data_IF_205637130122
#
_entry.id   IF_205637130122
#
_cell.length_a   1.000
_cell.length_b   1.000
_cell.length_c   1.000
_cell.angle_alpha   90.00
_cell.angle_beta   90.00
_cell.angle_gamma   90.00
#
_symmetry.space_group_name_H-M   'P 1'
#
loop_
_entity.id
_entity.type
_entity.pdbx_description
1 polymer ?
#
# COMPACT_ATOMS: atom_id res chain seq x y z
N UNK A 1 13.44 14.15 6.99
CA UNK A 1 11.86 14.60 6.42
C UNK A 1 11.51 15.90 4.97
N UNK A 2 12.72 16.90 5.60
CA UNK A 2 12.94 18.10 4.59
C UNK A 2 13.77 18.01 3.37
N UNK A 3 14.50 17.13 3.75
CA UNK A 3 15.27 16.35 2.50
C UNK A 3 14.54 15.65 1.15
N UNK A 4 14.04 14.84 1.71
CA UNK A 4 13.25 13.66 1.29
C UNK A 4 12.28 14.66 0.18
N UNK A 5 11.10 15.16 0.83
CA UNK A 5 10.57 16.47 0.19
C UNK A 5 11.25 16.95 -0.96
N UNK A 6 12.12 17.53 -0.99
CA UNK A 6 13.06 18.16 -1.67
C UNK A 6 13.66 17.45 -2.94
N UNK A 7 13.99 16.40 -2.37
CA UNK A 7 14.43 15.08 -3.78
C UNK A 7 13.90 14.89 -4.69
N UNK A 8 12.27 14.72 -4.24
CA UNK A 8 11.07 14.28 -4.74
C UNK A 8 10.75 15.27 -5.90
N UNK A 9 10.39 16.68 -4.94
CA UNK A 9 10.41 17.46 -5.92
C UNK A 9 11.56 17.55 -7.29
N UNK A 10 12.80 17.43 -6.77
CA UNK A 10 13.70 17.54 -7.93
C UNK A 10 13.38 16.25 -8.75
N UNK A 11 13.01 15.09 -8.64
CA UNK A 11 12.59 13.81 -9.60
C UNK A 11 11.62 14.52 -10.31
N UNK A 12 10.06 15.30 -9.49
CA UNK A 12 9.51 15.62 -10.31
C UNK A 12 9.47 16.65 -11.65
N UNK A 13 10.13 17.57 -11.07
CA UNK A 13 10.94 18.52 -11.91
C UNK A 13 11.75 18.32 -13.01
N UNK A 14 12.69 16.90 -12.80
CA UNK A 14 13.41 16.30 -14.32
C UNK A 14 12.51 15.23 -15.27
N UNK A 15 12.06 14.19 -14.55
CA UNK A 15 11.12 13.57 -15.07
C UNK A 15 9.38 13.39 -15.61
N UNK A 16 8.99 14.45 -14.50
CA UNK A 16 7.61 15.32 -14.38
C UNK A 16 6.60 14.54 -13.35
N UNK A 17 5.37 14.23 -13.68
CA UNK A 17 4.88 13.53 -12.50
C UNK A 17 4.69 12.05 -12.78
N UNK A 18 4.95 10.76 -11.96
CA UNK A 18 4.94 9.44 -12.12
C UNK A 18 3.63 9.15 -12.90
N UNK A 19 3.93 8.11 -13.46
CA UNK A 19 3.05 7.37 -14.23
C UNK A 19 1.90 6.71 -13.50
N UNK A 20 2.95 5.91 -12.49
CA UNK A 20 2.25 4.55 -11.20
C UNK A 20 2.59 5.03 -10.30
N UNK A 21 0.96 4.25 -8.93
CA UNK A 21 1.17 4.39 -7.69
C UNK A 21 0.78 3.29 -7.39
N UNK A 22 2.13 2.62 -6.49
CA UNK A 22 1.73 1.02 -5.92
C UNK A 22 1.86 1.00 -4.35
N UNK A 23 0.95 0.55 -4.15
CA UNK A 23 1.13 -0.30 -2.63
C UNK A 23 1.32 -1.71 -2.65
N UNK A 24 2.32 -2.25 -1.77
CA UNK A 24 2.84 -3.16 -1.53
C UNK A 24 2.83 -3.94 -0.09
N UNK A 25 1.82 -4.81 0.40
CA UNK A 25 1.80 -5.11 1.80
C UNK A 25 1.96 -6.05 2.00
N UNK A 26 2.82 -6.44 3.35
CA UNK A 26 3.44 -7.90 3.92
C UNK A 26 2.22 -8.84 3.53
N UNK A 27 2.17 -10.25 3.02
CA UNK A 27 1.57 -11.14 3.09
C UNK A 27 2.10 -12.06 4.70
N UNK A 28 1.39 -12.16 5.80
CA UNK A 28 1.76 -13.06 6.82
C UNK A 28 1.71 -14.65 6.54
N UNK A 29 0.79 -14.89 5.28
CA UNK A 29 0.85 -15.92 4.81
C UNK A 29 1.57 -16.58 3.78
N UNK A 30 2.62 -15.86 3.57
CA UNK A 30 4.45 -16.58 3.05
C UNK A 30 4.71 -17.36 3.44
N UNK A 31 5.28 -18.65 2.55
CA UNK A 31 5.30 -19.78 3.03
C UNK A 31 7.02 -19.97 4.22
N UNK A 32 7.49 -18.59 3.79
CA UNK A 32 8.86 -18.17 4.29
C UNK A 32 8.59 -17.68 5.50
N UNK A 33 7.42 -16.89 6.11
CA UNK A 33 6.75 -16.62 6.98
C UNK A 33 6.72 -18.00 8.14
N UNK A 34 5.05 -18.72 7.14
CA UNK A 34 4.39 -19.71 7.80
C UNK A 34 5.00 -20.74 8.65
N UNK A 35 6.19 -21.13 7.90
CA UNK A 35 7.10 -22.73 7.90
C UNK A 35 8.02 -22.10 9.63
N UNK A 36 8.27 -20.83 9.48
CA UNK A 36 9.01 -20.51 10.85
C UNK A 36 7.56 -20.39 12.08
N UNK A 37 6.50 -19.98 11.87
CA UNK A 37 5.55 -19.48 12.54
C UNK A 37 5.10 -21.22 12.71
N UNK A 38 5.25 -22.15 12.09
CA UNK A 38 4.22 -23.50 12.30
C UNK A 38 5.57 -24.18 13.47
N UNK A 39 6.56 -23.77 13.63
CA UNK A 39 7.51 -24.37 14.29
C UNK A 39 8.08 -23.64 15.68
N UNK A 40 7.03 -22.32 16.12
CA UNK A 40 7.43 -21.48 16.87
C UNK A 40 6.21 -21.51 17.71
N UNK A 41 4.98 -21.59 16.71
CA UNK A 41 3.81 -21.83 17.74
C UNK A 41 2.95 -20.06 17.61
N UNK A 42 4.10 -19.37 17.11
CA UNK A 42 3.51 -17.78 17.37
C UNK A 42 3.16 -17.21 16.19
N UNK A 43 1.98 -16.07 16.40
CA UNK A 43 1.49 -14.98 15.40
C UNK A 43 2.15 -14.09 14.19
N UNK A 44 2.32 -14.57 13.34
CA UNK A 44 3.38 -13.21 12.49
C UNK A 44 3.35 -11.88 12.96
N UNK A 45 2.27 -11.68 13.96
CA UNK A 45 2.35 -10.01 14.42
C UNK A 45 3.27 -9.90 15.77
N UNK A 46 3.68 -11.24 16.49
CA UNK A 46 4.43 -11.09 17.35
C UNK A 46 6.34 -11.76 16.68
N UNK A 47 6.38 -11.96 16.24
CA UNK A 47 7.39 -12.08 14.82
C UNK A 47 7.74 -10.92 13.74
N UNK A 48 7.39 -9.51 14.53
CA UNK A 48 8.07 -8.53 13.29
C UNK A 48 9.19 -8.68 12.42
N UNK A 49 10.09 -9.64 12.80
CA UNK A 49 11.87 -9.57 12.79
C UNK A 49 11.44 -10.63 11.22
N UNK A 50 10.73 -11.68 11.72
CA UNK A 50 10.42 -12.41 10.27
C UNK A 50 9.52 -11.54 8.90
N UNK A 51 8.82 -10.93 9.56
CA UNK A 51 7.80 -10.52 8.68
C UNK A 51 8.80 -9.38 7.89
N UNK A 52 9.52 -8.45 8.71
CA UNK A 52 10.28 -7.75 8.78
C UNK A 52 11.54 -7.46 7.35
N UNK A 53 12.20 -9.13 7.69
CA UNK A 53 12.72 -10.15 6.41
C UNK A 53 12.58 -10.10 5.10
N UNK A 54 11.25 -11.23 5.75
CA UNK A 54 11.22 -11.90 4.26
C UNK A 54 10.32 -10.70 3.60
N UNK A 55 9.49 -9.63 3.88
CA UNK A 55 8.39 -8.43 3.33
C UNK A 55 10.06 -7.56 2.61
N UNK A 56 10.93 -7.53 3.27
CA UNK A 56 12.36 -6.78 2.50
C UNK A 56 13.18 -7.55 1.76
N UNK A 57 12.78 -8.58 1.58
CA UNK A 57 13.47 -9.66 0.09
C UNK A 57 12.52 -9.73 -0.82
N UNK A 58 10.88 -9.35 -0.61
CA UNK A 58 10.20 -9.87 -1.97
C UNK A 58 10.25 -8.05 -2.14
N UNK A 59 10.75 -7.19 -1.25
CA UNK A 59 10.38 -5.78 -2.09
C UNK A 59 11.62 -5.77 -3.02
N UNK A 60 12.80 -6.01 -2.56
CA UNK A 60 13.99 -5.85 -3.23
C UNK A 60 13.79 -6.94 -4.38
N UNK A 61 13.28 -7.73 -4.48
CA UNK A 61 13.06 -8.43 -6.05
C UNK A 61 11.85 -7.83 -6.35
N UNK A 62 10.55 -6.72 -5.93
CA UNK A 62 9.86 -6.60 -6.42
C UNK A 62 10.40 -4.89 -7.50
N UNK A 63 11.90 -4.51 -6.84
CA UNK A 63 12.05 -3.11 -7.16
C UNK A 63 13.20 -3.75 -8.18
N UNK A 64 14.23 -5.00 -8.56
CA UNK A 64 14.99 -5.11 -9.59
C UNK A 64 13.75 -6.16 -10.93
N UNK A 65 12.87 -6.36 -10.54
CA UNK A 65 11.68 -6.43 -11.44
C UNK A 65 11.51 -5.35 -12.63
N UNK A 66 11.28 -4.08 -11.79
CA UNK A 66 10.86 -3.09 -12.44
C UNK A 66 11.54 -2.38 -13.15
N UNK A 67 13.09 -2.34 -12.38
CA UNK A 67 14.40 -1.98 -12.94
C UNK A 67 14.85 -2.85 -14.45
N UNK A 68 14.66 -4.46 -14.35
CA UNK A 68 14.45 -4.87 -15.26
C UNK A 68 13.71 -4.72 -16.62
N UNK A 69 12.29 -4.02 -16.30
CA UNK A 69 11.73 -3.69 -17.32
C UNK A 69 10.70 -5.00 -17.76
N UNK A 70 10.71 -6.23 -16.99
CA UNK A 70 9.39 -7.32 -17.36
C UNK A 70 8.14 -6.74 -17.07
N UNK A 71 7.64 -5.83 -15.95
CA UNK A 71 6.44 -5.77 -15.93
C UNK A 71 5.48 -4.25 -16.74
N UNK A 72 6.61 -3.40 -16.81
CA UNK A 72 5.91 -2.23 -17.22
C UNK A 72 6.91 -1.33 -18.38
N UNK A 73 7.50 -2.22 -19.24
CA UNK A 73 8.81 -1.97 -20.08
C UNK A 73 9.97 -0.88 -19.24
N UNK A 74 10.24 0.19 -19.54
CA UNK A 74 11.57 1.13 -19.13
C UNK A 74 11.13 1.58 -18.14
N UNK A 75 11.59 1.18 -16.94
CA UNK A 75 11.38 2.45 -16.02
C UNK A 75 12.37 3.51 -15.75
N UNK A 76 12.23 4.54 -15.93
CA UNK A 76 13.04 5.57 -16.03
C UNK A 76 13.44 6.15 -14.63
N UNK A 77 13.11 6.06 -13.77
CA UNK A 77 12.68 6.65 -12.34
C UNK A 77 11.93 5.57 -11.73
N UNK A 78 12.21 5.73 -10.03
CA UNK A 78 10.90 5.51 -9.12
C UNK A 78 11.98 5.19 -8.23
N UNK A 79 10.81 5.28 -7.02
CA UNK A 79 10.79 5.55 -5.54
C UNK A 79 10.03 4.86 -4.87
N UNK A 80 10.14 4.74 -3.32
CA UNK A 80 9.57 3.94 -2.70
C UNK A 80 9.63 4.20 -1.07
N UNK A 81 8.99 4.36 -0.24
CA UNK A 81 8.36 4.51 1.08
C UNK A 81 8.06 3.15 1.75
N UNK A 82 8.55 3.37 2.89
CA UNK A 82 7.65 2.29 3.84
C UNK A 82 7.17 2.59 5.25
N UNK A 83 5.84 2.47 4.98
CA UNK A 83 5.31 2.87 6.20
C UNK A 83 4.55 1.62 6.88
N UNK A 84 4.68 1.89 8.57
CA UNK A 84 4.49 1.23 9.62
C UNK A 84 3.26 1.59 9.98
N UNK A 85 2.30 0.53 9.52
CA UNK A 85 1.64 0.72 9.85
C UNK A 85 0.83 0.28 11.27
N UNK A 86 0.32 0.96 12.69
CA UNK A 86 -0.01 0.36 13.87
C UNK A 86 -0.79 -1.19 14.18
N UNK A 87 -1.09 -1.40 12.63
CA UNK A 87 -1.48 -3.12 12.29
C UNK A 87 -0.18 -4.19 12.83
N UNK A 88 1.32 -3.60 12.81
CA UNK A 88 1.99 -4.41 12.81
C UNK A 88 2.68 -5.10 11.44
N UNK A 89 2.36 -4.75 9.96
CA UNK A 89 2.88 -5.32 9.31
C UNK A 89 3.34 -4.40 7.95
N UNK A 90 4.31 -4.42 7.58
CA UNK A 90 5.08 -3.47 6.25
C UNK A 90 4.21 -3.39 5.68
N UNK A 91 3.98 -1.79 4.93
CA UNK A 91 3.58 -1.60 4.29
C UNK A 91 4.31 -0.41 3.05
N UNK A 92 4.04 -0.23 2.03
CA UNK A 92 4.68 0.50 1.27
C UNK A 92 4.11 1.62 0.16
N UNK A 93 4.62 2.19 -0.37
CA UNK A 93 3.97 2.96 -1.11
C UNK A 93 5.09 3.11 -2.42
N UNK A 94 4.99 3.20 -3.25
CA UNK A 94 5.86 3.03 -4.85
C UNK A 94 5.43 4.08 -5.40
N UNK A 95 6.19 4.90 -6.61
CA UNK A 95 5.96 5.27 -7.73
C UNK A 95 6.49 5.23 -8.48
N UNK A 96 6.45 5.32 -9.79
CA UNK A 96 7.10 4.68 -10.81
C UNK A 96 6.90 6.05 -12.07
N UNK A 97 8.12 6.29 -12.95
CA UNK A 97 8.30 6.96 -13.86
C UNK A 97 8.46 5.62 -15.18
N UNK A 98 7.38 6.00 -16.39
CA UNK A 98 8.00 5.01 -17.32
C UNK A 98 7.98 5.71 -18.39
N UNK A 99 9.24 4.85 -19.15
CA UNK A 99 9.06 5.39 -20.79
C UNK A 99 7.96 5.89 -21.75
N UNK A 100 7.91 6.99 -22.27
CA UNK A 100 6.48 7.44 -22.96
C UNK A 100 6.58 6.36 -24.10
N UNK A 101 7.88 5.41 -24.30
CA UNK A 101 7.96 4.66 -25.70
C UNK A 101 6.78 3.49 -25.44
N UNK A 102 7.29 3.04 -23.93
CA UNK A 102 6.86 1.75 -23.25
C UNK A 102 4.93 2.23 -23.20
N UNK A 103 4.13 0.95 -24.16
CA UNK A 103 2.83 0.84 -23.96
C UNK A 103 2.42 0.16 -22.61
N UNK A 104 1.59 0.75 -21.81
CA UNK A 104 1.82 -0.19 -20.33
C UNK A 104 0.17 -1.14 -20.74
N UNK A 105 0.39 -2.26 -21.69
CA UNK A 105 -0.27 -3.45 -21.88
C UNK A 105 -0.58 -3.95 -20.96
N UNK A 106 -1.63 -4.13 -19.39
CA UNK A 106 -2.01 -4.93 -18.98
C UNK A 106 -2.26 -6.41 -19.26
N UNK A 107 -1.64 -7.16 -18.95
CA UNK A 107 -1.55 -8.81 -19.47
C UNK A 107 -3.23 -9.45 -19.45
N UNK A 108 -3.14 -10.21 -19.98
CA UNK A 108 -4.99 -10.35 -20.73
C UNK A 108 -5.21 -11.54 -19.55
N UNK A 109 -6.18 -11.12 -18.79
CA UNK A 109 -6.67 -11.90 -17.77
C UNK A 109 -7.12 -13.18 -18.19
N UNK A 110 -7.36 -13.93 -18.94
CA UNK A 110 -7.55 -15.48 -19.40
C UNK A 110 -6.41 -15.79 -19.53
N UNK A 111 -5.68 -15.70 -19.75
CA UNK A 111 -4.17 -16.12 -19.32
C UNK A 111 -3.19 -16.93 -18.24
N UNK A 112 -4.48 -16.39 -17.09
CA UNK A 112 -4.22 -16.82 -16.12
C UNK A 112 -5.23 -17.92 -14.68
N UNK A 113 -5.16 -18.76 -14.95
CA UNK A 113 -6.14 -19.58 -14.28
C UNK A 113 -6.36 -19.58 -13.14
N UNK A 114 -4.90 -19.28 -12.08
CA UNK A 114 -4.60 -18.96 -10.91
C UNK A 114 -5.05 -17.70 -10.25
N UNK A 115 -5.18 -16.73 -11.10
CA UNK A 115 -5.19 -15.24 -11.14
C UNK A 115 -6.74 -14.65 -10.28
N UNK A 116 -7.97 -16.06 -10.48
CA UNK A 116 -9.34 -15.60 -9.57
C UNK A 116 -9.25 -16.03 -8.11
N UNK A 117 -8.54 -17.24 -7.82
CA UNK A 117 -8.20 -16.89 -6.43
C UNK A 117 -6.93 -16.21 -5.95
N UNK A 118 -5.89 -15.49 -6.26
CA UNK A 118 -5.24 -14.13 -5.90
C UNK A 118 -6.11 -13.23 -5.80
N UNK A 119 -6.72 -12.76 -6.88
CA UNK A 119 -7.67 -11.52 -7.00
C UNK A 119 -9.02 -12.04 -5.76
N UNK A 120 -9.53 -12.65 -5.73
CA UNK A 120 -10.58 -12.46 -4.68
C UNK A 120 -10.07 -12.75 -3.30
N UNK A 121 -9.11 -13.30 -2.96
CA UNK A 121 -8.17 -13.30 -1.78
C UNK A 121 -7.44 -11.89 -1.32
N UNK A 122 -6.90 -11.19 -2.44
CA UNK A 122 -5.92 -10.20 -1.69
C UNK A 122 -6.66 -8.82 -2.33
N UNK A 123 -7.27 -8.10 -3.82
CA UNK A 123 -8.02 -7.75 -4.70
C UNK A 123 -9.40 -7.68 -4.79
N UNK A 124 -10.09 -8.06 -3.28
CA UNK A 124 -11.35 -7.68 -3.03
C UNK A 124 -11.84 -6.79 -1.97
N UNK A 125 -12.11 -5.18 -2.95
CA UNK A 125 -12.36 -4.22 -1.22
C UNK A 125 -13.58 -4.69 -0.53
N UNK A 126 -13.44 -4.63 1.11
CA UNK A 126 -14.53 -5.26 1.59
C UNK A 126 -15.96 -4.56 1.39
N UNK A 127 -16.34 -5.48 1.77
CA UNK A 127 -18.26 -5.10 1.90
C UNK A 127 -18.11 -3.33 2.60
N UNK A 128 -18.73 -2.81 1.99
CA UNK A 128 -19.12 -1.74 2.66
C UNK A 128 -20.61 -0.77 2.41
N UNK A 129 -20.44 0.61 2.14
CA UNK A 129 -22.05 1.22 2.52
C UNK A 129 -22.95 0.60 3.00
N UNK A 130 -24.47 0.59 2.51
CA UNK A 130 -25.52 0.25 3.38
C UNK A 130 -25.22 -1.42 4.01
N UNK A 131 -24.65 -2.18 2.85
CA UNK A 131 -24.26 -3.46 3.68
C UNK A 131 -23.32 -3.62 4.37
N UNK A 132 -22.25 -2.79 4.62
CA UNK A 132 -21.70 -2.81 6.07
C UNK A 132 -20.98 -1.23 6.32
N UNK A 133 -22.38 -0.23 7.00
CA UNK A 133 -21.73 1.05 7.49
C UNK A 133 -20.39 1.49 8.60
N UNK A 134 -20.23 0.42 9.04
CA UNK A 134 -19.47 0.57 9.83
C UNK A 134 -17.69 -0.21 9.46
N UNK A 135 -17.70 0.01 8.34
CA UNK A 135 -16.47 -0.06 7.71
C UNK A 135 -15.30 0.85 7.53
N UNK A 136 -14.27 0.27 7.90
CA UNK A 136 -13.08 1.69 8.05
C UNK A 136 -13.14 2.63 6.60
N UNK A 137 -13.40 2.33 5.52
CA UNK A 137 -13.59 3.35 4.25
C UNK A 137 -14.47 4.13 4.56
N UNK A 138 -15.79 4.11 5.45
CA UNK A 138 -16.92 4.84 5.59
C UNK A 138 -16.69 6.34 6.05
N UNK A 139 -17.12 7.23 5.94
CA UNK A 139 -17.66 8.36 6.27
C UNK A 139 -18.81 8.75 5.96
N UNK A 140 -19.79 9.92 6.32
CA UNK A 140 -20.64 10.12 6.25
C UNK A 140 -21.35 9.25 5.57
N UNK A 141 -21.73 8.51 5.50
CA UNK A 141 -22.57 6.99 5.14
C UNK A 141 -21.98 6.61 3.93
N UNK A 142 -21.04 6.92 3.13
CA UNK A 142 -20.15 7.01 1.81
C UNK A 142 -18.91 6.28 2.11
N UNK A 143 -18.59 5.57 0.98
CA UNK A 143 -16.90 4.83 1.05
C UNK A 143 -16.80 6.08 0.35
N UNK A 144 -15.29 6.35 0.84
CA UNK A 144 -14.16 7.61 0.56
C UNK A 144 -13.61 7.06 -0.45
N UNK A 145 -13.93 5.60 -0.32
CA UNK A 145 -12.98 4.81 -1.95
C UNK A 145 -13.76 5.09 -3.36
N UNK A 146 -14.67 5.61 -3.13
CA UNK A 146 -16.26 5.40 -3.92
C UNK A 146 -16.45 3.37 -4.34
N UNK A 147 -16.72 3.00 -3.32
CA UNK A 147 -17.30 1.32 -3.90
C UNK A 147 -18.79 1.17 -3.59
N UNK A 148 -19.30 0.29 -3.99
CA UNK A 148 -18.49 0.03 -5.60
C UNK A 148 -18.71 0.68 -6.95
N UNK A 149 -17.48 0.56 -7.87
CA UNK A 149 -17.15 1.44 -9.11
C UNK A 149 -18.24 0.87 -10.22
N UNK A 150 -18.37 1.79 -11.01
CA UNK A 150 -19.21 1.30 -12.22
C UNK A 150 -18.56 0.42 -13.03
N UNK A 151 -19.62 0.24 -13.99
CA UNK A 151 -18.89 -0.80 -14.90
C UNK A 151 -18.29 -0.06 -16.11
N UNK A 152 -17.56 -0.17 -17.12
CA UNK A 152 -16.88 0.42 -17.64
C UNK A 152 -16.52 -0.60 -18.78
N UNK A 153 -16.47 -0.41 -20.20
CA UNK A 153 -15.95 -1.35 -21.52
C UNK A 153 -14.77 -1.36 -21.81
N UNK A 154 -13.82 0.21 -21.24
CA UNK A 154 -12.71 0.44 -21.75
C UNK A 154 -12.13 1.52 -20.41
N UNK A 155 -10.47 1.72 -20.36
CA UNK A 155 -9.89 2.46 -19.37
C UNK A 155 -9.79 4.09 -19.83
N UNK A 156 -10.54 4.65 -19.55
CA UNK A 156 -9.82 6.22 -19.52
C UNK A 156 -10.01 6.79 -18.06
N UNK A 157 -9.89 8.51 -18.68
CA UNK A 157 -9.29 9.17 -17.49
C UNK A 157 -10.87 10.53 -17.56
N UNK A 158 -11.25 10.31 -16.54
CA UNK A 158 -12.51 11.76 -15.61
C UNK A 158 -11.98 12.82 -16.14
N UNK A 159 -13.18 14.19 -16.21
CA UNK A 159 -12.82 15.69 -16.78
C UNK A 159 -11.72 15.67 -15.45
N UNK A 160 -11.70 14.98 -14.30
CA UNK A 160 -11.05 15.83 -13.36
C UNK A 160 -9.45 14.56 -13.27
N UNK A 161 -9.34 14.23 -14.15
CA UNK A 161 -8.20 13.37 -14.06
C UNK A 161 -7.83 12.12 -14.22
N UNK A 162 -8.97 11.78 -13.16
CA UNK A 162 -8.59 10.43 -12.60
C UNK A 162 -9.28 9.35 -13.38
N UNK A 163 -8.20 7.85 -12.98
CA UNK A 163 -8.38 7.16 -13.87
C UNK A 163 -9.82 6.34 -13.42
N UNK A 164 -10.30 5.85 -14.52
CA UNK A 164 -12.00 5.17 -14.70
C UNK A 164 -11.01 3.47 -15.65
N UNK A 165 -11.00 2.72 -14.49
CA UNK A 165 -10.36 1.53 -14.97
C UNK A 165 -11.63 0.63 -15.72
N UNK A 166 -11.66 -0.06 -16.74
CA UNK A 166 -12.00 -1.12 -17.31
C UNK A 166 -12.71 -2.47 -15.99
N UNK A 167 -14.05 -2.23 -16.29
CA UNK A 167 -14.84 -3.28 -15.02
C UNK A 167 -15.65 -3.51 -16.29
N UNK A 168 -15.81 -5.05 -16.45
CA UNK A 168 -16.68 -5.59 -16.98
C UNK A 168 -17.84 -6.72 -15.61
N UNK A 169 -18.99 -6.47 -16.42
CA UNK A 169 -20.10 -7.44 -15.41
C UNK A 169 -19.62 -9.11 -17.00
N UNK A 170 -18.98 -9.64 -16.27
CA UNK A 170 -19.16 -10.88 -16.52
C UNK A 170 -20.12 -12.20 -15.47
N UNK A 171 -20.55 -11.52 -14.88
CA UNK A 171 -21.71 -12.48 -13.68
C UNK A 171 -20.94 -13.19 -12.81
N UNK A 172 -19.15 -12.70 -12.63
CA UNK A 172 -18.57 -13.56 -11.36
C UNK A 172 -18.82 -12.51 -10.18
N UNK A 173 -19.09 -13.62 -9.04
CA UNK A 173 -19.66 -13.02 -7.73
C UNK A 173 -18.98 -13.74 -6.66
N UNK A 174 -18.23 -13.00 -5.66
CA UNK A 174 -17.32 -14.05 -4.40
C UNK A 174 -18.06 -13.07 -3.33
N UNK A 175 -18.33 -14.35 -2.29
CA UNK A 175 -19.03 -14.39 -1.24
C UNK A 175 -18.07 -13.58 -0.26
N UNK A 176 -17.75 -12.47 0.44
CA UNK A 176 -17.20 -12.08 1.12
C UNK A 176 -17.75 -11.15 2.52
N UNK A 177 -17.23 -11.86 3.55
CA UNK A 177 -18.44 -11.42 5.43
C UNK A 177 -19.64 -11.64 4.66
N UNK A 178 -20.04 -13.01 4.18
CA UNK A 178 -21.58 -12.77 4.24
C UNK A 178 -22.35 -11.35 2.97
N UNK A 179 -21.78 -11.09 2.24
CA UNK A 179 -22.19 -10.16 1.41
C UNK A 179 -21.64 -10.51 0.12
N UNK A 180 -22.34 -11.42 -1.29
CA UNK A 180 -21.88 -10.91 -2.34
C UNK A 180 -21.24 -9.65 -3.45
N UNK A 181 -20.05 -9.69 -3.53
CA UNK A 181 -19.42 -8.74 -4.27
C UNK A 181 -18.92 -9.28 -5.97
N UNK A 182 -19.48 -8.29 -6.39
CA UNK A 182 -19.11 -8.14 -8.09
C UNK A 182 -17.53 -7.82 -8.78
N UNK A 183 -17.31 -7.50 -9.70
CA UNK A 183 -15.91 -7.20 -10.39
C UNK A 183 -16.21 -5.38 -10.16
N UNK A 184 -17.58 -4.60 -9.62
CA UNK A 184 -16.97 -3.50 -8.76
C UNK A 184 -16.40 -3.16 -7.94
N UNK A 185 -16.29 -4.32 -7.06
CA UNK A 185 -15.53 -4.12 -5.73
C UNK A 185 -14.07 -4.78 -5.45
N UNK A 186 -13.55 -5.19 -7.09
CA UNK A 186 -11.81 -4.97 -7.32
C UNK A 186 -11.23 -4.04 -7.10
N UNK A 187 -10.04 -4.09 -6.28
CA UNK A 187 -9.02 -3.07 -6.44
C UNK A 187 -8.17 -3.56 -7.61
N UNK A 188 -7.56 -1.98 -8.25
CA UNK A 188 -6.44 -2.06 -9.40
C UNK A 188 -5.89 -2.80 -9.20
N UNK A 189 -4.87 -4.27 -9.81
CA UNK A 189 -3.78 -4.43 -9.70
C UNK A 189 -3.21 -4.89 -11.33
N UNK A 190 -2.25 -5.36 -11.38
CA UNK A 190 -1.41 -6.35 -12.53
C UNK A 190 -1.54 -7.54 -12.22
N UNK A 191 -2.20 -8.82 -12.90
CA UNK A 191 -1.91 -9.80 -12.78
C UNK A 191 -0.76 -10.59 -12.79
N UNK A 192 -0.08 -10.02 -13.03
CA UNK A 192 1.63 -11.13 -13.18
C UNK A 192 2.06 -10.87 -11.59
N UNK A 193 2.12 -9.22 -11.17
CA UNK A 193 2.62 -8.38 -9.75
C UNK A 193 2.11 -9.87 -8.63
N UNK A 194 0.48 -9.67 -8.50
CA UNK A 194 -0.45 -10.24 -7.73
C UNK A 194 -0.03 -11.61 -7.41
N UNK A 195 0.16 -12.39 -8.55
CA UNK A 195 0.45 -14.00 -8.77
C UNK A 195 1.61 -13.83 -8.27
N UNK A 196 2.57 -13.04 -8.86
CA UNK A 196 4.29 -13.54 -8.17
C UNK A 196 4.63 -13.09 -6.45
N UNK A 197 4.15 -12.50 -6.47
CA UNK A 197 4.52 -12.40 -4.99
C UNK A 197 3.13 -12.58 -4.05
N UNK A 198 1.85 -12.88 -4.25
CA UNK A 198 1.07 -13.48 -3.74
C UNK A 198 0.65 -12.75 -2.70
N UNK A 199 0.18 -11.47 -3.03
CA UNK A 199 -0.39 -10.20 -1.80
C UNK A 199 -0.75 -9.72 -2.45
N UNK A 200 -1.34 -8.30 -1.31
CA UNK A 200 -1.83 -7.12 -1.75
C UNK A 200 -0.79 -6.34 -2.19
N UNK A 201 -1.22 -6.20 -3.81
CA UNK A 201 -0.51 -4.92 -4.65
C UNK A 201 -1.23 -4.22 -5.52
N UNK A 202 -1.72 -2.97 -5.09
CA UNK A 202 -3.17 -1.83 -5.20
C UNK A 202 -1.91 -1.87 -6.45
N UNK A 203 -2.29 -1.17 -7.51
CA UNK A 203 -1.64 -0.50 -8.73
C UNK A 203 -2.56 0.72 -9.25
N UNK A 204 -2.27 2.25 -9.12
CA UNK A 204 -3.18 3.14 -9.37
C UNK A 204 -1.99 4.04 -10.58
N UNK A 205 -2.62 4.46 -11.86
CA UNK A 205 -2.49 5.82 -12.39
C UNK A 205 -2.16 7.11 -11.78
N UNK A 206 -0.90 7.31 -11.37
CA UNK A 206 -1.01 8.51 -10.99
C UNK A 206 -1.19 9.97 -11.75
N UNK A 207 -2.17 10.86 -11.44
CA UNK A 207 -2.36 11.45 -11.93
C UNK A 207 -1.72 12.78 -11.48
N UNK A 208 -1.26 14.31 -11.77
CA UNK A 208 -0.74 15.38 -11.63
C UNK A 208 -1.01 15.57 -9.68
N UNK A 209 -2.52 15.74 -9.96
CA UNK A 209 -2.87 16.81 -8.53
C UNK A 209 -3.08 15.03 -7.27
N UNK A 210 -3.00 13.60 -7.45
CA UNK A 210 -3.25 12.47 -6.65
C UNK A 210 -1.46 12.76 -6.25
N UNK A 211 -0.83 12.79 -7.61
CA UNK A 211 0.32 12.44 -7.03
C UNK A 211 1.39 13.73 -6.10
N UNK A 212 1.41 14.94 -6.16
CA UNK A 212 1.52 15.64 -5.00
C UNK A 212 1.20 15.15 -3.66
N UNK A 213 -0.26 14.42 -3.69
CA UNK A 213 -1.11 14.40 -2.46
C UNK A 213 -0.26 13.64 -1.80
N UNK A 214 -0.02 12.49 -2.62
CA UNK A 214 0.51 11.59 -2.20
C UNK A 214 2.11 11.24 -1.78
N UNK A 215 2.50 12.06 -2.54
CA UNK A 215 4.08 12.26 -2.30
C UNK A 215 4.20 12.73 -1.33
N UNK A 216 3.41 14.25 -0.91
CA UNK A 216 3.56 14.93 0.62
C UNK A 216 3.17 14.29 1.63
N UNK A 217 1.82 13.35 1.58
CA UNK A 217 1.49 12.65 2.84
C UNK A 217 2.41 11.52 3.49
N UNK A 218 2.96 11.02 2.10
CA UNK A 218 3.60 9.67 2.49
C UNK A 218 5.44 10.19 2.74
N UNK A 219 5.78 10.87 2.61
CA UNK A 219 7.11 11.21 2.20
C UNK A 219 7.52 12.51 3.60
N UNK A 220 6.29 13.50 3.76
CA UNK A 220 6.12 14.39 4.86
C UNK A 220 5.68 13.76 6.35
N UNK A 221 5.06 12.43 5.88
CA UNK A 221 4.61 11.97 7.08
C UNK A 221 5.23 11.92 8.49
N UNK A 222 5.31 12.70 9.33
CA UNK A 222 6.15 12.61 10.50
C UNK A 222 5.95 11.08 11.33
N UNK A 223 6.80 11.27 12.23
CA UNK A 223 6.98 10.10 12.85
C UNK A 223 6.00 9.34 14.04
N UNK A 224 4.97 8.94 13.97
CA UNK A 224 4.11 8.50 14.95
C UNK A 224 4.17 9.27 16.64
N UNK A 225 3.70 9.76 16.85
CA UNK A 225 3.73 10.06 18.29
C UNK A 225 2.79 10.20 19.00
N UNK A 226 2.96 9.80 20.64
CA UNK A 226 2.13 9.48 21.44
C UNK A 226 2.61 10.35 22.85
N UNK A 227 1.26 11.11 22.92
CA UNK A 227 1.05 11.62 24.55
C UNK A 227 0.77 11.05 25.70
N UNK A 228 1.94 10.90 26.27
CA UNK A 228 1.80 9.97 27.58
C UNK A 228 1.26 10.96 28.73
N UNK A 229 0.62 10.74 29.56
CA UNK A 229 0.10 11.45 30.92
C UNK A 229 0.75 10.80 32.16
N UNK A 230 1.43 11.22 33.08
CA UNK A 230 1.93 10.91 34.19
C UNK A 230 0.79 11.18 35.12
N UNK A 231 0.03 10.42 35.96
CA UNK A 231 -0.40 10.65 37.30
C UNK A 231 0.24 10.56 38.55
N UNK A 232 0.19 12.00 39.02
CA UNK A 232 0.83 11.60 40.01
C UNK A 232 0.09 12.47 41.12
N UNK A 233 0.01 11.69 42.70
CA UNK A 233 -0.86 11.51 43.49
C UNK A 233 -1.35 13.13 44.37
N UNK A 234 -2.59 13.19 44.10
CA UNK A 234 -3.20 14.56 44.28
C UNK A 234 -2.53 15.55 46.09
N UNK A 235 -1.75 15.28 46.09
CA UNK A 235 -1.02 15.51 47.52
C UNK A 235 0.29 17.00 46.83
N UNK A 236 0.59 16.66 45.80
CA UNK A 236 1.91 17.90 45.67
C UNK A 236 1.49 18.63 44.13
N UNK A 237 1.72 19.79 44.38
CA UNK A 237 1.23 21.08 43.02
C UNK A 237 1.70 20.81 41.89
N UNK A 238 0.41 20.67 41.25
CA UNK A 238 0.67 19.91 39.84
C UNK A 238 1.14 20.80 38.64
N UNK A 239 2.44 20.25 38.07
CA UNK A 239 2.79 21.22 36.86
C UNK A 239 2.14 20.87 36.03
N UNK A 240 1.14 21.16 35.06
CA UNK A 240 0.44 20.79 33.51
C UNK A 240 1.27 20.60 32.63
N UNK A 241 2.58 21.03 32.76
CA UNK A 241 3.64 21.31 31.50
C UNK A 241 4.29 20.05 32.02
N UNK A 242 4.36 19.27 32.62
CA UNK A 242 5.42 18.10 33.42
C UNK A 242 4.59 16.91 33.21
N UNK A 243 3.22 17.22 33.20
CA UNK A 243 2.49 15.74 33.25
C UNK A 243 1.88 15.55 31.65
N UNK A 244 2.66 15.93 30.78
CA UNK A 244 2.58 15.44 29.71
C UNK A 244 3.85 15.85 28.37
N UNK A 245 4.02 14.09 28.17
CA UNK A 245 5.28 13.83 27.89
C UNK A 245 4.53 13.78 26.20
N UNK A 246 5.35 13.99 25.14
CA UNK A 246 4.90 13.75 23.76
C UNK A 246 6.47 13.00 22.90
N UNK A 247 5.67 11.70 22.88
CA UNK A 247 6.46 11.05 22.96
C UNK A 247 6.74 10.55 21.14
N UNK A 248 7.93 10.02 20.52
CA UNK A 248 7.89 9.67 19.68
C UNK A 248 7.30 7.87 20.19
N UNK A 249 6.92 7.17 19.13
CA UNK A 249 6.04 6.04 19.32
C UNK A 249 6.75 5.38 17.78
N UNK A 250 7.35 4.08 18.71
CA UNK A 250 8.07 3.11 17.33
C UNK A 250 7.66 2.05 17.34
N UNK A 251 6.62 1.25 16.24
CA UNK A 251 6.22 0.28 16.42
C UNK A 251 7.44 -0.89 16.20
N UNK A 252 7.09 -2.22 16.62
CA UNK A 252 7.75 -3.49 16.26
C UNK A 252 8.17 -3.43 15.09
N UNK A 253 7.73 -3.78 14.46
CA UNK A 253 8.28 -3.41 12.47
C UNK A 253 9.35 -2.28 12.63
N UNK A 254 8.73 -1.03 12.79
CA UNK A 254 9.38 0.03 12.79
C UNK A 254 10.84 -0.42 13.19
N UNK A 255 10.94 -0.71 14.39
CA UNK A 255 12.10 -1.19 15.47
C UNK A 255 13.20 -1.99 14.81
N UNK A 256 12.33 -3.13 14.24
CA UNK A 256 13.27 -4.38 13.55
C UNK A 256 13.76 -3.85 12.26
N UNK A 257 12.94 -2.87 11.55
CA UNK A 257 13.54 -2.47 10.32
C UNK A 257 14.66 -1.20 10.19
N UNK A 258 14.53 -0.80 11.55
CA UNK A 258 16.16 0.18 11.94
C UNK A 258 16.85 -0.84 12.38
N UNK A 259 17.31 -1.96 13.09
CA UNK A 259 17.75 -2.73 14.08
C UNK A 259 18.74 -3.72 12.76
N UNK A 260 17.53 -4.07 11.63
CA UNK A 260 18.37 -4.12 10.77
C UNK A 260 18.90 -3.34 9.35
N UNK A 261 19.23 -2.04 9.73
CA UNK A 261 19.58 -0.67 8.93
C UNK A 261 19.03 -1.19 7.62
N UNK A 262 17.62 -1.61 7.29
CA UNK A 262 16.95 -1.27 6.03
C UNK A 262 16.56 0.49 6.39
N UNK A 263 16.79 0.63 4.68
CA UNK A 263 16.52 1.82 4.05
C UNK A 263 14.85 1.82 4.07
N UNK A 264 14.51 2.89 4.61
CA UNK A 264 12.53 3.24 4.96
C UNK A 264 12.41 3.98 3.52
N UNK A 265 13.17 5.21 2.86
CA UNK A 265 12.99 5.28 1.67
C UNK A 265 14.13 5.40 0.49
N UNK A 266 13.98 4.98 -0.56
CA UNK A 266 15.45 4.76 -1.94
C UNK A 266 14.33 5.26 -2.35
N UNK A 267 15.01 5.33 -3.82
CA UNK A 267 14.75 6.37 -5.06
C UNK A 267 15.88 5.99 -6.25
N UNK A 268 15.50 6.20 -6.91
CA UNK A 268 16.12 5.72 -8.64
C UNK A 268 15.67 6.27 -9.61
N UNK A 269 16.20 6.91 -10.70
CA UNK A 269 18.24 6.74 -10.93
C UNK A 269 18.66 7.36 -9.81
#
# INVERSE_FOLDING_TARGET
MFNNCQDVMAICKKFGYPDLFLTFTCNPKWVEIQCHLSKSGNQAVYRPDICCRVFHIKLEQMMADFKSGKFFGTVIAGMYTIEFQRRGLPHEYILLWLDPRDKLEFPDERIYPKLYASVTSFMIHGPCGFARPNSPCMKDRRCTKFYPKKFVSRTSFDERGYPVYRRRDLGYKVLKKDVELDNRSVVPYNPMLIMKHNAHINIEYCNKSNCIKYMLKYITKGVDRVTATLKMNDEECVDEIQQYHDCRYLSPSESIWRIFKYDIHKRWP
#
